data_IF_958311567488
#
_entry.id   IF_958311567488
#
_cell.length_a   1.000
_cell.length_b   1.000
_cell.length_c   1.000
_cell.angle_alpha   90.00
_cell.angle_beta   90.00
_cell.angle_gamma   90.00
#
_symmetry.space_group_name_H-M   'P 1'
#
loop_
_entity.id
_entity.type
_entity.pdbx_description
1 polymer ?
#
# COMPACT_ATOMS: atom_id res chain seq x y z
N UNK A 1 -24.01 -13.99 29.97
CA UNK A 1 -24.91 -13.59 28.92
C UNK A 1 -24.05 -13.67 28.04
N UNK A 2 -23.92 -13.97 26.52
CA UNK A 2 -23.12 -14.46 25.62
C UNK A 2 -23.31 -12.78 24.80
N UNK A 3 -21.92 -12.35 25.06
CA UNK A 3 -21.85 -11.03 24.56
C UNK A 3 -21.10 -11.65 23.09
N UNK A 4 -22.23 -11.34 21.84
CA UNK A 4 -22.15 -11.03 20.78
C UNK A 4 -21.57 -9.66 19.91
N UNK A 5 -20.06 -10.07 19.87
CA UNK A 5 -19.30 -8.46 18.93
C UNK A 5 -20.16 -8.26 18.04
N UNK A 6 -20.51 -7.04 17.83
CA UNK A 6 -21.34 -6.14 17.11
C UNK A 6 -20.88 -6.37 15.43
N UNK A 7 -21.50 -6.86 14.32
CA UNK A 7 -21.25 -7.13 12.90
C UNK A 7 -21.56 -6.30 11.73
N UNK A 8 -20.79 -6.02 10.67
CA UNK A 8 -21.16 -5.09 10.29
C UNK A 8 -22.61 -4.84 9.55
N UNK A 9 -23.26 -4.51 9.07
CA UNK A 9 -24.87 -4.46 8.58
C UNK A 9 -24.49 -4.49 7.34
N UNK A 10 -25.65 -4.51 5.50
CA UNK A 10 -25.35 -4.17 4.61
C UNK A 10 -25.21 -2.81 4.26
N UNK A 11 -26.32 -1.52 5.08
CA UNK A 11 -25.99 -0.21 5.16
C UNK A 11 -24.19 -0.07 5.49
N UNK A 12 -23.96 -0.47 6.25
CA UNK A 12 -22.23 -0.28 7.05
C UNK A 12 -21.74 -0.36 5.73
N UNK A 13 -21.49 -1.53 4.91
CA UNK A 13 -20.78 -1.47 3.71
C UNK A 13 -21.05 -0.66 2.46
N UNK A 14 -22.36 -0.39 1.89
CA UNK A 14 -22.45 1.00 1.29
C UNK A 14 -21.82 1.93 1.60
N UNK A 15 -22.24 2.56 2.85
CA UNK A 15 -21.17 3.64 3.21
C UNK A 15 -20.24 3.19 3.45
N UNK A 16 -19.27 2.40 3.62
CA UNK A 16 -17.89 2.07 3.46
C UNK A 16 -17.31 2.30 1.90
N UNK A 17 -17.79 1.66 0.96
CA UNK A 17 -17.84 1.56 -0.89
C UNK A 17 -17.63 3.08 -1.16
N UNK A 18 -18.70 3.89 -0.65
CA UNK A 18 -19.06 5.78 -0.36
C UNK A 18 -17.57 6.11 0.01
N UNK A 19 -16.94 5.78 1.10
CA UNK A 19 -15.93 6.00 1.67
C UNK A 19 -14.49 5.54 1.16
N UNK A 20 -15.08 4.97 -0.23
CA UNK A 20 -13.49 3.95 -0.70
C UNK A 20 -13.07 2.60 0.11
N UNK A 21 -13.62 2.50 1.37
CA UNK A 21 -13.71 1.40 1.61
C UNK A 21 -14.13 0.04 1.24
N UNK A 22 -13.56 -0.91 0.65
CA UNK A 22 -14.28 -2.36 0.56
C UNK A 22 -14.35 -3.01 1.44
N UNK A 23 -15.56 -3.65 1.31
CA UNK A 23 -16.01 -4.89 1.92
C UNK A 23 -14.92 -5.63 2.51
N UNK A 24 -14.05 -6.56 2.45
CA UNK A 24 -13.40 -6.84 3.00
C UNK A 24 -11.90 -6.64 3.72
N UNK A 25 -12.00 -5.10 3.26
CA UNK A 25 -11.48 -4.08 4.41
C UNK A 25 -11.68 -4.17 5.71
N UNK A 26 -13.26 -3.60 5.85
CA UNK A 26 -14.30 -3.45 6.87
C UNK A 26 -14.15 -4.74 7.49
N UNK A 27 -14.71 -6.00 6.87
CA UNK A 27 -14.33 -7.09 7.61
C UNK A 27 -13.27 -7.66 8.47
N UNK A 28 -11.53 -7.02 7.72
CA UNK A 28 -10.82 -7.38 8.47
C UNK A 28 -10.40 -6.36 9.17
N UNK A 29 -10.85 -4.99 9.62
CA UNK A 29 -10.81 -4.32 10.30
C UNK A 29 -11.53 -4.68 12.16
N UNK A 30 -12.56 -5.00 11.83
CA UNK A 30 -13.72 -5.17 12.61
C UNK A 30 -13.51 -6.99 13.17
N UNK A 31 -13.09 -7.29 12.58
CA UNK A 31 -12.80 -9.06 12.79
C UNK A 31 -11.43 -9.05 13.55
N UNK A 32 -10.30 -8.63 13.05
CA UNK A 32 -8.43 -9.15 13.49
C UNK A 32 -8.27 -8.03 14.06
N UNK A 33 -8.04 -6.35 13.34
CA UNK A 33 -7.90 -4.96 14.12
C UNK A 33 -8.48 -4.91 15.20
N UNK A 34 -9.90 -5.45 15.64
CA UNK A 34 -10.57 -4.68 17.11
C UNK A 34 -11.15 -3.57 16.64
N UNK A 35 -11.56 -3.21 14.97
CA UNK A 35 -11.92 -1.92 15.06
C UNK A 35 -13.36 -2.00 15.32
N UNK A 36 -13.95 -1.05 15.51
CA UNK A 36 -15.19 -0.34 16.01
C UNK A 36 -16.12 -0.56 14.05
N UNK A 37 -17.14 -0.41 14.23
CA UNK A 37 -17.84 -0.77 12.84
C UNK A 37 -17.67 0.55 12.08
N UNK A 38 -18.04 1.76 12.90
CA UNK A 38 -17.62 2.85 12.45
C UNK A 38 -16.33 4.00 12.08
N UNK A 39 -15.48 3.24 12.86
CA UNK A 39 -13.83 3.26 12.46
C UNK A 39 -13.24 2.71 11.03
N UNK A 40 -14.16 1.23 10.92
CA UNK A 40 -13.89 0.08 10.03
C UNK A 40 -14.55 1.32 8.56
N UNK A 41 -15.46 1.66 8.74
CA UNK A 41 -15.97 2.54 7.49
C UNK A 41 -16.28 4.01 7.07
N UNK A 42 -15.79 4.21 7.82
CA UNK A 42 -15.01 5.90 8.04
C UNK A 42 -13.30 6.41 7.85
N UNK A 43 -12.37 5.65 8.33
CA UNK A 43 -10.88 5.68 8.38
C UNK A 43 -10.59 5.57 6.64
N UNK A 44 -9.82 6.29 6.09
CA UNK A 44 -9.83 6.29 5.00
C UNK A 44 -8.35 5.00 4.67
N UNK A 45 -8.56 4.17 3.26
CA UNK A 45 -6.83 3.16 3.02
C UNK A 45 -5.77 4.23 2.93
N UNK A 46 -4.55 3.88 3.59
CA UNK A 46 -3.33 4.46 3.38
C UNK A 46 -3.25 3.50 2.13
N UNK A 47 -2.84 4.27 1.31
CA UNK A 47 -1.74 4.29 0.33
C UNK A 47 -0.76 3.87 0.69
N UNK A 48 -0.23 3.04 -0.19
CA UNK A 48 1.46 2.10 -0.04
C UNK A 48 2.61 3.20 -0.31
N UNK A 49 2.12 4.11 -0.76
CA UNK A 49 2.78 5.35 -1.08
C UNK A 49 3.26 6.28 0.02
N UNK A 50 2.14 6.97 0.61
CA UNK A 50 1.84 7.63 2.07
C UNK A 50 2.10 6.34 3.51
N UNK A 51 2.43 5.49 3.07
CA UNK A 51 3.62 4.79 4.30
C UNK A 51 4.40 5.87 5.20
N UNK A 52 4.16 5.41 6.98
CA UNK A 52 4.79 6.79 7.09
C UNK A 52 6.11 7.02 7.42
N UNK A 53 7.01 5.72 7.14
CA UNK A 53 8.36 5.34 7.11
C UNK A 53 8.86 5.75 5.52
N UNK A 54 8.19 6.09 4.28
CA UNK A 54 8.60 6.80 2.54
C UNK A 54 7.90 7.91 2.47
N UNK A 55 7.43 8.32 3.30
CA UNK A 55 6.22 9.72 3.17
C UNK A 55 7.38 10.57 1.64
N UNK A 56 7.03 10.99 1.32
CA UNK A 56 8.14 12.01 0.18
C UNK A 56 8.93 11.45 -0.91
N UNK A 57 9.87 10.70 0.32
CA UNK A 57 10.91 9.79 -0.92
C UNK A 57 9.96 9.01 -2.12
N UNK A 58 9.08 7.97 -2.14
CA UNK A 58 8.11 7.93 -2.89
C UNK A 58 7.94 8.50 -4.23
N UNK A 59 7.60 9.51 -3.48
CA UNK A 59 7.20 10.79 -4.88
C UNK A 59 8.58 10.59 -5.49
N UNK A 60 9.67 11.45 -4.71
CA UNK A 60 10.84 11.66 -5.32
C UNK A 60 11.43 10.43 -6.69
N UNK A 61 11.48 9.07 -5.72
CA UNK A 61 11.62 8.16 -6.73
C UNK A 61 11.15 8.05 -7.98
N UNK A 62 9.75 8.52 -8.21
CA UNK A 62 8.77 8.62 -9.23
C UNK A 62 9.19 9.41 -10.63
N UNK A 63 9.24 10.68 -9.70
CA UNK A 63 10.02 12.08 -10.25
C UNK A 63 11.12 11.62 -10.98
N UNK A 64 11.97 10.70 -10.42
CA UNK A 64 13.45 10.07 -10.83
C UNK A 64 13.46 9.15 -11.68
N UNK A 65 12.42 8.48 -12.18
CA UNK A 65 12.01 7.73 -13.06
C UNK A 65 12.52 6.04 -12.04
N UNK A 66 12.32 6.02 -10.95
CA UNK A 66 12.74 5.02 -10.26
C UNK A 66 11.40 4.20 -9.56
N UNK A 67 11.01 3.14 -10.39
CA UNK A 67 9.65 2.78 -9.77
C UNK A 67 9.56 2.37 -8.30
N UNK A 68 8.43 2.70 -7.82
CA UNK A 68 7.79 2.39 -6.44
C UNK A 68 8.85 1.04 -6.20
N UNK A 69 8.06 0.01 -6.63
CA UNK A 69 8.90 -0.95 -6.08
C UNK A 69 10.45 -1.48 -5.83
N UNK A 70 11.21 -0.71 -7.01
CA UNK A 70 12.69 -0.63 -6.97
C UNK A 70 13.28 0.36 -5.88
N UNK A 71 12.42 1.28 -5.65
CA UNK A 71 12.53 2.10 -4.15
C UNK A 71 12.34 1.63 -2.92
N UNK A 72 11.23 0.60 -2.54
CA UNK A 72 10.70 -0.32 -1.39
C UNK A 72 11.99 -1.34 -1.05
N UNK A 73 12.82 -2.36 -2.86
CA UNK A 73 13.81 -2.81 -2.34
C UNK A 73 14.67 -2.70 -1.84
N UNK A 74 15.32 -1.38 -2.52
CA UNK A 74 16.38 -0.84 -1.96
C UNK A 74 16.33 -0.37 -0.31
N UNK A 75 15.21 0.13 -0.19
CA UNK A 75 15.08 0.49 1.61
C UNK A 75 15.06 -0.90 2.05
N UNK A 76 14.44 -1.48 1.93
CA UNK A 76 13.80 -3.13 2.72
C UNK A 76 15.28 -3.97 2.41
N UNK A 77 15.19 -4.68 1.31
CA UNK A 77 16.49 -5.32 1.13
C UNK A 77 17.55 -5.09 1.03
N UNK A 78 18.14 -3.95 0.36
CA UNK A 78 19.31 -3.39 0.34
C UNK A 78 19.74 -2.43 1.57
N UNK A 79 18.93 -2.43 2.62
CA UNK A 79 19.16 -1.10 3.83
C UNK A 79 19.53 0.10 3.06
N UNK A 80 19.03 0.50 1.98
CA UNK A 80 19.38 1.80 1.45
C UNK A 80 18.96 3.04 2.41
N UNK A 81 19.31 4.15 2.42
CA UNK A 81 18.85 5.35 3.16
C UNK A 81 17.31 5.85 2.30
N UNK A 82 16.37 6.34 2.77
CA UNK A 82 15.61 6.70 1.95
C UNK A 82 15.78 7.34 0.71
N UNK A 83 16.68 8.43 1.12
CA UNK A 83 17.15 9.75 0.13
C UNK A 83 18.47 8.77 -1.16
N UNK A 84 19.02 8.02 -0.44
CA UNK A 84 19.76 7.25 -1.87
C UNK A 84 19.22 6.06 -2.38
N UNK A 85 17.76 5.67 -2.23
CA UNK A 85 16.94 4.72 -2.39
C UNK A 85 16.45 5.76 -3.68
N UNK A 86 15.51 6.83 -3.38
CA UNK A 86 14.98 7.47 -4.48
C UNK A 86 15.37 8.35 -4.84
N UNK A 87 16.95 8.38 -4.98
CA UNK A 87 17.68 9.35 -6.15
C UNK A 87 18.62 8.87 -7.11
N UNK A 88 19.26 7.56 -6.26
CA UNK A 88 20.04 6.84 -7.54
C UNK A 88 19.45 6.32 -8.50
N UNK A 89 19.74 6.56 -10.17
CA UNK A 89 19.02 5.80 -11.13
C UNK A 89 19.04 4.76 -11.25
N UNK A 90 18.11 4.39 -11.69
CA UNK A 90 18.40 2.24 -12.23
C UNK A 90 19.25 1.86 -13.18
N UNK A 91 19.75 1.38 -13.11
CA UNK A 91 20.67 0.59 -14.07
C UNK A 91 19.76 0.16 -15.08
N UNK A 92 19.85 1.09 -16.25
CA UNK A 92 19.28 0.81 -17.70
C UNK A 92 19.82 -0.14 -18.43
N UNK A 93 18.60 -1.60 -17.88
CA UNK A 93 19.24 -2.86 -19.18
C UNK A 93 18.07 -2.05 -20.46
N UNK A 94 19.41 -2.00 -21.40
CA UNK A 94 19.17 -1.64 -22.63
C UNK A 94 18.45 -3.18 -23.44
N UNK A 95 17.47 -3.22 -23.80
CA UNK A 95 16.70 -4.98 -23.99
C UNK A 95 18.10 -5.24 -24.97
N UNK A 96 18.88 -6.18 -24.56
CA UNK A 96 19.46 -7.36 -25.35
C UNK A 96 18.86 -8.71 -25.50
N UNK A 97 17.80 -8.58 -25.78
CA UNK A 97 17.50 -9.88 -26.21
C UNK A 97 17.38 -9.43 -27.91
N UNK A 98 18.61 -9.61 -28.17
CA UNK A 98 18.93 -9.89 -29.71
C UNK A 98 19.24 -11.34 -29.46
N UNK A 99 18.91 -12.60 -30.50
CA UNK A 99 19.33 -13.72 -30.89
C UNK A 99 19.31 -14.54 -29.45
N UNK A 100 18.24 -16.15 -30.75
CA UNK A 100 18.62 -17.31 -30.43
C UNK A 100 17.48 -18.28 -30.82
N UNK A 101 17.43 -18.02 -31.39
CA UNK A 101 17.23 -19.48 -32.56
C UNK A 101 15.93 -20.40 -32.55
N UNK A 102 15.20 -21.09 -33.16
CA UNK A 102 15.40 -21.36 -33.97
C UNK A 102 14.25 -21.72 -34.84
#
# INVERSE_FOLDING_TARGET
MEYYPPVPTWNDYEFAKKNGVPRRNVDIRVRYLGWTIEQAITKPLMSKRDRPGYKGFAEIAEMNGIPYKTFVSRVKILNWSLEEAANTPTRHYSNRRQKGVS
#
